data_IF_372797631768
#
_entry.id   IF_372797631768
#
_cell.length_a   1.000
_cell.length_b   1.000
_cell.length_c   1.000
_cell.angle_alpha   90.00
_cell.angle_beta   90.00
_cell.angle_gamma   90.00
#
_symmetry.space_group_name_H-M   'P 1'
#
loop_
_entity.id
_entity.type
_entity.pdbx_description
1 polymer ?
#
# COMPACT_ATOMS: atom_id res chain seq x y z
N UNK A 1 -43.81 46.40 -30.15
CA UNK A 1 -43.85 45.14 -29.11
C UNK A 1 -42.78 44.19 -29.45
N UNK A 2 -42.13 44.01 -28.32
CA UNK A 2 -41.10 43.16 -27.98
C UNK A 2 -40.35 42.38 -29.32
N UNK A 3 -39.08 42.57 -29.63
CA UNK A 3 -37.84 42.21 -28.40
C UNK A 3 -37.51 41.33 -27.67
N UNK A 4 -36.78 40.60 -29.21
CA UNK A 4 -36.16 39.44 -28.15
C UNK A 4 -34.84 39.05 -28.16
N UNK A 5 -34.16 39.29 -27.11
CA UNK A 5 -32.38 39.46 -26.95
C UNK A 5 -31.98 38.30 -27.01
N UNK A 6 -30.68 38.44 -28.47
CA UNK A 6 -30.31 37.23 -28.65
C UNK A 6 -28.81 37.03 -27.56
N UNK A 7 -29.22 37.26 -25.79
CA UNK A 7 -28.15 37.00 -25.03
C UNK A 7 -28.06 35.97 -24.53
N UNK A 8 -28.99 34.69 -24.61
CA UNK A 8 -29.06 33.50 -23.65
C UNK A 8 -28.29 32.24 -24.20
N UNK A 9 -28.04 32.02 -25.26
CA UNK A 9 -27.22 30.52 -26.05
C UNK A 9 -26.37 30.60 -25.77
N UNK A 10 -25.37 31.49 -25.37
CA UNK A 10 -23.53 31.45 -24.69
C UNK A 10 -23.73 30.96 -23.33
N UNK A 11 -24.28 31.59 -22.29
CA UNK A 11 -24.37 31.10 -20.62
C UNK A 11 -24.14 29.53 -20.81
N UNK A 12 -25.26 28.57 -21.29
CA UNK A 12 -25.87 27.20 -21.20
C UNK A 12 -24.26 26.63 -21.37
N UNK A 13 -23.58 26.76 -22.06
CA UNK A 13 -22.17 26.30 -22.14
C UNK A 13 -21.00 26.17 -21.39
N UNK A 14 -21.07 27.17 -20.39
CA UNK A 14 -20.15 27.42 -19.16
C UNK A 14 -20.44 27.03 -17.98
N UNK A 15 -22.03 26.68 -18.15
CA UNK A 15 -22.13 26.45 -16.89
C UNK A 15 -22.59 24.61 -16.83
N UNK A 16 -22.49 23.74 -18.30
CA UNK A 16 -22.15 22.65 -18.22
C UNK A 16 -20.67 22.41 -17.94
N UNK A 17 -19.62 23.16 -17.84
CA UNK A 17 -18.01 22.71 -17.50
C UNK A 17 -17.80 22.68 -15.70
N UNK A 18 -18.95 23.49 -15.01
CA UNK A 18 -18.59 23.73 -13.86
C UNK A 18 -19.07 21.88 -13.23
N UNK A 19 -20.51 21.52 -13.76
CA UNK A 19 -20.82 20.52 -12.89
C UNK A 19 -20.02 19.33 -12.78
N UNK A 20 -18.80 19.66 -13.64
CA UNK A 20 -18.21 17.94 -13.88
C UNK A 20 -16.77 17.77 -12.67
N UNK A 21 -17.02 18.86 -11.94
CA UNK A 21 -15.92 18.68 -11.14
C UNK A 21 -16.09 18.27 -10.19
N UNK A 22 -17.35 17.91 -9.39
CA UNK A 22 -17.47 17.84 -8.28
C UNK A 22 -17.73 16.26 -7.73
N UNK A 23 -17.76 15.29 -9.39
CA UNK A 23 -18.00 14.15 -9.29
C UNK A 23 -16.46 13.21 -9.11
N UNK A 24 -15.57 13.98 -10.31
CA UNK A 24 -13.99 13.40 -9.89
C UNK A 24 -13.25 13.44 -8.89
N UNK A 25 -13.30 14.71 -8.15
CA UNK A 25 -12.96 14.50 -7.11
C UNK A 25 -13.21 14.19 -5.60
N UNK A 26 -14.49 13.59 -5.69
CA UNK A 26 -14.82 12.44 -4.78
C UNK A 26 -15.06 10.96 -5.20
N UNK A 27 -14.12 10.64 -6.31
CA UNK A 27 -14.18 9.62 -7.13
C UNK A 27 -12.46 9.47 -6.88
N UNK A 28 -11.81 10.27 -7.35
CA UNK A 28 -10.26 10.65 -6.82
C UNK A 28 -9.53 10.19 -5.18
N UNK A 29 -10.41 11.08 -4.45
CA UNK A 29 -10.71 10.78 -3.37
C UNK A 29 -10.84 9.11 -2.49
N UNK A 30 -11.95 8.57 -3.14
CA UNK A 30 -12.14 7.38 -3.10
C UNK A 30 -11.27 6.34 -3.56
N UNK A 31 -10.62 6.40 -4.49
CA UNK A 31 -10.22 5.67 -5.22
C UNK A 31 -7.91 5.64 -4.39
N UNK A 32 -7.99 6.79 -3.83
CA UNK A 32 -6.50 7.40 -3.19
C UNK A 32 -6.89 6.62 -1.46
N UNK A 33 -8.41 6.36 -0.96
CA UNK A 33 -8.65 6.17 0.11
C UNK A 33 -8.45 4.60 -0.02
N UNK A 34 -8.81 3.80 -1.34
CA UNK A 34 -8.66 2.21 -1.24
C UNK A 34 -7.69 1.81 -1.54
N UNK A 35 -6.69 2.86 -2.71
CA UNK A 35 -5.26 2.61 -2.66
C UNK A 35 -4.66 2.15 -1.47
N UNK A 36 -4.81 3.41 -0.32
CA UNK A 36 -4.30 3.91 0.95
C UNK A 36 -4.41 2.17 1.56
N UNK A 37 -5.97 2.23 1.76
CA UNK A 37 -6.35 0.81 2.63
C UNK A 37 -5.85 -0.82 1.95
N UNK A 38 -5.70 -0.80 1.35
CA UNK A 38 -5.15 -1.56 0.10
C UNK A 38 -3.25 -2.08 0.82
N UNK A 39 -2.66 -0.60 0.30
CA UNK A 39 -1.06 -0.93 0.65
C UNK A 39 -1.05 -0.99 2.25
N UNK A 40 -1.88 -0.79 3.43
CA UNK A 40 -2.00 -0.44 4.72
C UNK A 40 -2.06 -1.95 5.34
N UNK A 41 -2.70 -3.00 4.35
CA UNK A 41 -3.26 -4.40 4.29
C UNK A 41 -2.25 -4.98 4.00
N UNK A 42 -1.81 -5.06 2.81
CA UNK A 42 -0.35 -5.58 2.10
C UNK A 42 0.58 -5.77 3.78
N UNK A 43 1.11 -4.55 3.98
CA UNK A 43 1.94 -3.99 4.73
C UNK A 43 1.69 -4.98 6.12
N UNK A 44 0.33 -5.31 6.50
CA UNK A 44 0.01 -5.81 8.10
C UNK A 44 0.81 -7.55 7.40
N UNK A 45 0.10 -7.95 6.58
CA UNK A 45 1.08 -9.08 5.70
C UNK A 45 2.01 -9.40 6.12
N UNK A 46 2.59 -8.45 5.96
CA UNK A 46 4.41 -8.64 6.18
C UNK A 46 4.58 -8.51 7.64
N UNK A 47 4.05 -7.42 7.79
CA UNK A 47 4.49 -7.31 10.17
C UNK A 47 4.01 -9.02 10.34
N UNK A 48 3.16 -9.13 9.80
CA UNK A 48 2.66 -9.85 10.85
C UNK A 48 3.45 -11.27 10.24
N UNK A 49 4.02 -11.69 9.27
CA UNK A 49 4.89 -12.99 8.58
C UNK A 49 6.18 -12.27 9.56
N UNK A 50 6.74 -11.43 9.99
CA UNK A 50 7.47 -10.85 10.61
C UNK A 50 7.66 -10.62 12.11
N UNK A 51 6.42 -10.88 12.33
CA UNK A 51 6.51 -11.44 13.98
C UNK A 51 6.52 -12.57 14.32
N UNK A 52 5.96 -13.15 13.33
CA UNK A 52 5.70 -14.88 13.31
C UNK A 52 6.64 -15.60 13.65
N UNK A 53 7.80 -14.85 12.28
CA UNK A 53 8.87 -15.34 12.22
C UNK A 53 9.94 -15.24 13.38
N UNK A 54 9.69 -14.23 14.13
CA UNK A 54 10.45 -13.89 15.68
C UNK A 54 10.32 -14.99 16.29
N UNK A 55 9.05 -15.37 16.76
CA UNK A 55 8.37 -16.24 17.67
C UNK A 55 8.16 -17.87 16.80
N UNK A 56 8.68 -18.25 15.64
CA UNK A 56 8.65 -19.59 15.65
C UNK A 56 10.12 -19.82 14.85
N UNK A 57 10.72 -19.01 14.53
CA UNK A 57 12.29 -19.09 13.58
C UNK A 57 12.05 -19.80 12.72
N UNK A 58 11.08 -19.95 12.01
CA UNK A 58 10.65 -20.43 10.59
C UNK A 58 11.83 -20.73 9.49
N UNK A 59 12.43 -18.87 9.47
CA UNK A 59 13.06 -18.80 8.63
C UNK A 59 14.62 -18.83 8.83
N UNK A 60 15.60 -19.31 8.31
CA UNK A 60 17.32 -19.39 8.68
C UNK A 60 17.22 -18.18 9.00
N UNK A 61 18.76 -18.08 9.44
CA UNK A 61 19.31 -16.07 9.84
C UNK A 61 19.51 -15.16 8.34
N UNK A 62 19.93 -15.85 7.26
CA UNK A 62 20.07 -15.50 6.06
C UNK A 62 18.66 -15.11 5.50
N UNK A 63 17.68 -15.99 5.64
CA UNK A 63 16.19 -15.60 4.80
C UNK A 63 15.35 -14.22 6.14
N UNK A 64 15.69 -14.65 7.64
CA UNK A 64 15.41 -13.48 8.24
C UNK A 64 15.93 -12.62 8.26
N UNK A 65 16.96 -12.27 7.39
CA UNK A 65 17.48 -10.74 7.53
C UNK A 65 17.32 -10.58 6.14
N UNK A 66 17.20 -10.98 5.51
CA UNK A 66 16.55 -10.66 3.63
C UNK A 66 15.60 -10.17 4.19
N UNK A 67 13.74 -11.01 4.86
CA UNK A 67 13.04 -10.43 5.17
C UNK A 67 12.82 -8.96 5.77
N UNK A 68 13.78 -8.92 6.88
CA UNK A 68 14.29 -7.42 7.39
C UNK A 68 14.65 -5.99 6.75
N UNK A 69 15.04 -6.58 5.80
CA UNK A 69 15.92 -5.66 4.95
C UNK A 69 14.94 -5.25 3.42
N UNK A 70 13.60 -5.85 3.10
CA UNK A 70 12.59 -5.65 2.42
C UNK A 70 11.50 -5.24 2.77
N UNK A 71 11.29 -5.57 4.56
CA UNK A 71 10.72 -4.65 5.32
C UNK A 71 11.03 -3.06 5.41
N UNK A 72 12.19 -3.07 5.35
CA UNK A 72 12.96 -1.81 5.66
C UNK A 72 13.23 -1.01 4.28
N UNK A 73 12.96 -1.67 2.74
CA UNK A 73 12.53 -1.02 1.58
C UNK A 73 11.21 -0.62 1.89
N UNK A 74 10.54 -1.78 2.13
CA UNK A 74 8.79 -0.88 2.24
C UNK A 74 8.54 0.32 3.09
N UNK A 75 9.19 0.23 4.51
CA UNK A 75 8.79 0.99 4.94
C UNK A 75 9.27 2.09 4.71
N UNK A 76 10.50 2.60 3.98
CA UNK A 76 11.12 3.83 3.67
C UNK A 76 10.55 4.05 2.19
N UNK A 77 9.47 3.67 1.35
CA UNK A 77 8.74 3.92 0.42
C UNK A 77 6.95 4.30 1.37
N UNK A 78 6.75 3.84 2.29
CA UNK A 78 5.33 4.16 2.62
C UNK A 78 5.35 5.05 3.66
N UNK A 79 6.56 5.76 4.28
CA UNK A 79 7.03 6.60 4.79
C UNK A 79 5.97 8.44 3.86
N UNK A 80 6.59 8.14 2.99
CA UNK A 80 6.71 9.13 1.91
C UNK A 80 4.63 9.36 1.25
N UNK A 81 4.22 8.49 2.04
CA UNK A 81 2.59 8.41 1.23
C UNK A 81 1.64 7.92 2.81
N UNK A 82 2.12 7.90 3.80
CA UNK A 82 1.43 7.03 5.18
C UNK A 82 2.27 7.78 6.35
N UNK A 83 1.34 8.26 7.23
CA UNK A 83 1.55 9.15 8.48
C UNK A 83 2.69 7.51 9.37
N UNK A 84 4.12 8.18 9.81
CA UNK A 84 4.25 7.01 10.67
C UNK A 84 3.47 6.31 11.76
N UNK A 85 2.24 7.24 12.49
CA UNK A 85 1.38 6.58 13.32
C UNK A 85 0.65 5.88 12.56
N UNK A 86 0.09 5.97 11.59
CA UNK A 86 -0.38 4.67 10.52
C UNK A 86 0.29 3.68 10.51
N UNK A 87 1.40 3.89 10.36
CA UNK A 87 2.39 2.22 9.86
C UNK A 87 3.11 2.11 11.25
N UNK A 88 2.65 2.55 12.32
CA UNK A 88 3.08 1.58 13.31
C UNK A 88 2.50 1.21 13.93
N UNK A 89 0.80 1.79 13.97
CA UNK A 89 -0.35 1.35 14.44
C UNK A 89 -0.84 0.07 13.37
N UNK A 90 -0.04 -0.08 12.41
CA UNK A 90 -0.15 -1.34 11.55
C UNK A 90 0.53 -2.67 12.05
N UNK A 91 1.83 -2.65 12.62
CA UNK A 91 3.03 -2.93 12.69
C UNK A 91 2.26 -3.52 14.27
N UNK A 92 2.00 -2.64 14.72
CA UNK A 92 1.76 -3.32 16.49
C UNK A 92 0.20 -3.89 16.27
N UNK A 93 -0.34 -3.96 15.64
CA UNK A 93 -1.74 -4.66 15.29
C UNK A 93 -1.37 -5.72 14.87
N UNK A 94 -0.16 -6.17 14.10
CA UNK A 94 0.13 -7.30 13.25
C UNK A 94 0.77 -8.06 14.27
N UNK A 95 1.56 -7.16 15.12
CA UNK A 95 2.25 -8.71 16.16
C UNK A 95 1.53 -8.65 17.88
N UNK A 96 0.63 -8.43 17.62
CA UNK A 96 -0.56 -8.38 18.85
C UNK A 96 -1.05 -9.74 18.27
N UNK A 97 -1.52 -9.25 16.59
CA UNK A 97 -2.47 -10.67 16.08
C UNK A 97 -2.02 -12.23 16.15
N UNK A 98 -0.91 -12.36 16.09
CA UNK A 98 -0.01 -13.24 16.60
C UNK A 98 0.20 -14.13 17.61
N UNK A 99 -0.54 -13.57 18.82
CA UNK A 99 -0.76 -13.93 20.53
C UNK A 99 1.38 -14.60 20.42
N UNK A 100 1.58 -14.95 21.77
CA UNK A 100 2.73 -15.67 21.71
C UNK A 100 2.58 -17.33 21.92
N UNK A 101 3.06 -18.20 21.26
CA UNK A 101 3.47 -19.14 20.92
C UNK A 101 4.17 -19.81 22.56
N UNK A 102 2.89 -21.12 23.26
CA UNK A 102 3.94 -21.16 24.75
C UNK A 102 5.65 -21.86 23.78
N UNK A 103 6.24 -22.11 22.92
CA UNK A 103 7.24 -22.53 22.30
C UNK A 103 7.31 -22.32 20.66
N UNK A 104 8.27 -21.85 20.01
CA UNK A 104 8.95 -22.09 18.85
C UNK A 104 8.56 -23.74 18.54
N UNK A 105 8.65 -24.52 19.30
CA UNK A 105 8.43 -25.98 18.38
C UNK A 105 6.91 -26.18 18.42
N UNK A 106 6.11 -25.17 19.30
CA UNK A 106 4.45 -25.10 18.75
C UNK A 106 3.91 -24.69 18.06
N UNK A 107 4.60 -24.33 16.65
CA UNK A 107 4.44 -23.36 15.98
C UNK A 107 3.42 -24.10 14.69
N UNK A 108 2.24 -24.07 14.41
CA UNK A 108 2.06 -24.81 13.24
C UNK A 108 2.15 -24.75 11.92
N UNK A 109 1.70 -25.61 11.15
CA UNK A 109 2.40 -25.75 9.84
C UNK A 109 1.47 -24.41 9.24
N UNK A 110 0.31 -24.03 9.64
CA UNK A 110 0.09 -22.69 9.23
C UNK A 110 0.62 -21.54 9.88
N UNK A 111 1.15 -21.11 10.47
CA UNK A 111 2.15 -20.14 11.04
C UNK A 111 3.28 -20.27 9.94
N UNK A 112 3.79 -21.64 9.76
CA UNK A 112 5.09 -21.79 8.69
C UNK A 112 4.27 -21.51 7.69
N UNK A 113 3.43 -21.49 6.92
CA UNK A 113 2.96 -20.97 5.80
C UNK A 113 2.61 -19.50 5.47
N UNK A 114 2.49 -19.20 6.83
CA UNK A 114 2.01 -17.91 6.77
C UNK A 114 3.76 -16.72 6.50
N UNK A 115 4.09 -17.58 7.88
CA UNK A 115 5.77 -16.76 7.67
C UNK A 115 6.55 -17.30 6.07
N UNK A 116 6.52 -18.23 5.36
CA UNK A 116 7.16 -18.10 4.03
C UNK A 116 6.32 -17.14 3.20
N UNK A 117 4.99 -17.22 2.92
CA UNK A 117 4.38 -16.77 2.05
C UNK A 117 4.38 -14.97 2.04
N UNK A 118 4.70 -14.91 3.24
CA UNK A 118 4.43 -13.19 4.09
C UNK A 118 6.38 -12.82 3.63
N UNK A 119 6.97 -13.63 3.75
CA UNK A 119 8.38 -13.56 3.40
C UNK A 119 8.59 -12.99 1.79
N UNK A 120 7.83 -14.34 1.11
CA UNK A 120 7.84 -13.86 -0.45
C UNK A 120 6.93 -12.94 -0.75
N UNK A 121 5.79 -12.54 -0.11
CA UNK A 121 5.45 -11.46 -0.88
C UNK A 121 6.38 -9.89 -0.08
N UNK A 122 6.49 -9.97 0.91
CA UNK A 122 7.76 -8.92 0.84
C UNK A 122 8.84 -8.38 0.39
N UNK A 123 9.43 -9.89 -0.09
CA UNK A 123 10.42 -9.65 -1.50
C UNK A 123 10.11 -9.27 -3.00
N UNK A 124 9.18 -9.83 -2.87
CA UNK A 124 8.30 -9.64 -4.84
C UNK A 124 7.54 -7.82 -4.55
N UNK A 125 7.01 -7.44 -3.53
CA UNK A 125 6.43 -6.30 -3.27
C UNK A 125 8.17 -5.35 -2.92
N UNK A 126 9.12 -5.39 -2.30
CA UNK A 126 10.43 -4.38 -2.03
C UNK A 126 11.51 -4.56 -3.28
N UNK A 127 10.88 -5.93 -4.12
CA UNK A 127 11.53 -5.59 -5.64
C UNK A 127 10.61 -4.97 -6.23
N UNK A 128 9.04 -4.73 -6.50
CA UNK A 128 8.20 -3.97 -7.16
C UNK A 128 8.66 -2.19 -6.52
N UNK A 129 8.97 -1.55 -5.40
CA UNK A 129 9.02 -0.67 -4.79
C UNK A 129 10.55 0.05 -5.94
N UNK A 130 11.47 -0.82 -5.55
CA UNK A 130 13.02 -0.54 -6.37
C UNK A 130 12.80 -0.52 -7.47
N UNK A 131 12.11 -1.52 -8.57
CA UNK A 131 12.14 -1.32 -9.62
C UNK A 131 10.94 -0.22 -10.79
N UNK A 132 10.31 0.58 -10.13
CA UNK A 132 9.87 1.76 -10.31
C UNK A 132 10.18 2.72 -10.36
N UNK A 133 11.86 2.96 -9.83
CA UNK A 133 12.96 3.95 -10.72
C UNK A 133 13.30 3.81 -12.08
N UNK A 134 13.19 2.18 -12.69
CA UNK A 134 13.72 2.15 -13.76
C UNK A 134 13.16 2.71 -14.91
N UNK A 135 11.73 3.04 -15.39
CA UNK A 135 11.01 2.63 -16.47
C UNK A 135 11.37 4.72 -16.92
N UNK A 136 11.73 5.13 -16.33
CA UNK A 136 11.58 6.51 -16.67
C UNK A 136 13.01 7.13 -17.51
N UNK A 137 13.60 6.63 -18.12
CA UNK A 137 14.22 7.27 -19.14
C UNK A 137 14.75 5.93 -20.45
N UNK A 138 13.90 6.09 -21.37
CA UNK A 138 14.25 5.70 -22.59
C UNK A 138 12.99 5.90 -23.90
N UNK A 139 12.80 6.58 -24.19
CA UNK A 139 13.76 7.12 -25.87
C UNK A 139 12.74 8.55 -26.39
N UNK A 140 13.15 9.41 -25.65
CA UNK A 140 13.15 11.07 -26.53
C UNK A 140 14.05 11.68 -26.93
N UNK A 141 14.16 11.38 -28.52
CA UNK A 141 15.84 11.39 -29.20
C UNK A 141 16.06 10.49 -30.39
N UNK A 142 15.12 10.76 -31.09
CA UNK A 142 16.11 10.76 -32.89
C UNK A 142 14.64 10.98 -33.20
#
# INVERSE_FOLDING_TARGET
>A
MNGISRRGRRMAWMLALLGGMAGSTAAVARDSAAEQAQTLERFAGVMLAKGRNEQCKVLDEARTKQLDDDVTAILKKLEKRVSPQQLLGVALNATVATGEPASAANCDDAARQSVEAGSEQARTWADELRGRRSRGNSTQGK
#
